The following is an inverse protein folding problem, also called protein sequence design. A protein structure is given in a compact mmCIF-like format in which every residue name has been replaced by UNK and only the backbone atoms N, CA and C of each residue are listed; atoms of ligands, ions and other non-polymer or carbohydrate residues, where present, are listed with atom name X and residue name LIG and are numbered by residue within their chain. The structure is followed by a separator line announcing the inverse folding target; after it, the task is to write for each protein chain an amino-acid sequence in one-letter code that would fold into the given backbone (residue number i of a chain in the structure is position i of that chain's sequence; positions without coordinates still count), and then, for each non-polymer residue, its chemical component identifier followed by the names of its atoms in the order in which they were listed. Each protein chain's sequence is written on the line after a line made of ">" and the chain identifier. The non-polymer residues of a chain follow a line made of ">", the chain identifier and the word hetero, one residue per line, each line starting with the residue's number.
data_IF_445882571563
#
_entry.id   IF_445882571563
#
_cell.length_a   1.000
_cell.length_b   1.000
_cell.length_c   1.000
_cell.angle_alpha   90.00
_cell.angle_beta   90.00
_cell.angle_gamma   90.00
#
_symmetry.space_group_name_H-M   'P 1'
#
loop_
_entity.id
_entity.type
_entity.pdbx_description
1 polymer ?
#
# COMPACT_ATOMS: atom_id res chain seq x y z
N UNK A 1 -9.07 -13.22 0.77
CA UNK A 1 -8.83 -12.25 1.41
C UNK A 1 -7.43 -12.28 2.55
N UNK A 2 -6.05 -11.46 2.59
CA UNK A 2 -5.16 -11.53 3.05
C UNK A 2 -5.15 -10.92 4.09
N UNK A 3 -4.76 -11.10 5.27
CA UNK A 3 -5.02 -10.41 6.69
C UNK A 3 -3.60 -9.21 6.35
N UNK A 4 -3.16 -8.38 7.02
CA UNK A 4 -2.21 -7.45 7.17
C UNK A 4 -0.60 -8.32 7.37
N UNK A 5 -0.44 -9.73 7.87
CA UNK A 5 0.91 -10.40 8.16
C UNK A 5 0.76 -11.06 6.82
N UNK A 6 -0.20 -11.99 6.23
CA UNK A 6 -0.44 -12.83 5.22
C UNK A 6 -0.19 -11.93 3.78
N UNK A 7 -0.40 -10.38 3.87
CA UNK A 7 -0.28 -9.57 2.76
C UNK A 7 1.39 -9.19 2.86
N UNK A 8 2.36 -8.91 3.92
CA UNK A 8 3.53 -8.99 4.35
C UNK A 8 4.27 -9.87 4.03
N UNK A 9 3.70 -11.40 4.17
CA UNK A 9 4.52 -12.45 3.35
C UNK A 9 4.27 -13.33 2.00
N UNK A 10 2.85 -12.25 1.75
CA UNK A 10 2.73 -12.22 -0.01
C UNK A 10 3.58 -11.67 -0.82
N UNK A 11 3.67 -10.38 -0.24
CA UNK A 11 4.65 -9.28 -0.95
C UNK A 11 6.33 -9.76 -0.65
N UNK A 12 6.81 -10.35 0.48
CA UNK A 12 7.91 -10.90 0.42
C UNK A 12 8.73 -11.97 -0.72
N UNK A 13 7.38 -12.69 -1.35
CA UNK A 13 7.76 -13.37 -2.54
C UNK A 13 7.45 -12.86 -3.98
N UNK A 14 7.21 -11.89 -3.67
CA UNK A 14 7.40 -10.51 -4.87
C UNK A 14 8.56 -9.79 -5.06
N UNK A 15 10.01 -9.91 -3.99
CA UNK A 15 10.78 -9.16 -3.62
C UNK A 15 10.11 -8.03 -3.15
N UNK A 16 9.38 -7.88 -2.60
CA UNK A 16 8.60 -6.73 -1.61
C UNK A 16 8.95 -6.57 -0.50
N UNK A 17 9.56 -6.55 0.18
CA UNK A 17 9.93 -6.87 1.75
C UNK A 17 9.29 -5.44 2.54
N UNK A 18 8.26 -5.79 2.86
CA UNK A 18 7.54 -4.61 3.67
C UNK A 18 7.36 -5.12 5.01
N UNK A 19 7.28 -4.56 6.60
CA UNK A 19 6.98 -4.59 7.36
C UNK A 19 5.27 -4.49 7.45
N UNK A 20 5.00 -5.57 8.04
CA UNK A 20 3.12 -5.09 8.36
C UNK A 20 2.73 -3.72 9.26
N UNK A 21 3.60 -3.08 10.27
CA UNK A 21 3.60 -1.89 10.75
C UNK A 21 3.74 -1.43 9.76
N UNK A 22 4.28 -1.07 9.21
CA UNK A 22 4.87 -0.36 7.22
C UNK A 22 3.45 -0.53 6.40
N UNK A 23 2.23 -1.47 6.28
CA UNK A 23 1.41 -1.37 5.65
C UNK A 23 0.49 -0.35 6.40
N UNK A 24 0.33 -0.76 7.76
CA UNK A 24 -0.48 -0.12 8.51
C UNK A 24 -0.25 1.91 8.73
N UNK A 25 1.07 2.05 8.66
CA UNK A 25 1.51 3.32 8.34
C UNK A 25 0.98 4.26 7.20
N UNK A 26 1.17 2.88 6.16
CA UNK A 26 0.79 3.81 4.52
C UNK A 26 -0.07 3.98 4.62
N UNK A 27 -1.55 3.64 4.71
CA UNK A 27 -2.82 3.32 5.26
C UNK A 27 -2.80 4.59 6.48
N UNK A 28 -2.37 4.73 7.39
CA UNK A 28 -2.53 5.93 8.36
C UNK A 28 -1.92 7.41 7.46
N UNK A 29 -1.46 7.40 6.56
CA UNK A 29 -0.55 8.59 6.17
C UNK A 29 -1.25 8.71 4.76
N UNK A 30 -1.80 7.86 4.53
CA UNK A 30 -2.74 8.15 2.95
C UNK A 30 -1.85 8.27 1.37
N UNK A 31 -0.45 7.80 2.09
CA UNK A 31 0.13 7.82 0.66
C UNK A 31 -0.22 6.11 -0.27
N UNK A 32 0.20 6.68 -1.53
CA UNK A 32 -0.30 5.44 -2.60
C UNK A 32 0.12 4.10 -2.02
N UNK A 33 -0.88 3.83 -1.41
CA UNK A 33 -0.57 2.25 -0.46
C UNK A 33 -0.96 0.90 -1.16
N UNK A 34 -0.98 -0.55 -0.72
CA UNK A 34 -1.42 -1.29 -1.31
C UNK A 34 -2.91 -0.96 -1.03
N UNK A 35 -3.15 -1.78 -2.02
CA UNK A 35 -4.64 -1.60 -1.91
C UNK A 35 -5.18 -2.42 -0.62
N UNK A 36 -5.96 -1.94 -0.25
CA UNK A 36 -6.76 -2.72 1.38
C UNK A 36 -8.17 -2.37 1.35
N UNK A 37 -8.74 -3.51 1.74
CA UNK A 37 -10.41 -3.24 1.68
C UNK A 37 -10.50 -3.46 3.22
N UNK A 38 -11.51 -2.46 4.05
CA UNK A 38 -12.05 -2.26 5.04
C UNK A 38 -13.45 -3.40 5.40
N UNK A 39 -13.75 -4.69 5.75
CA UNK A 39 -14.53 -5.67 5.93
C UNK A 39 -15.13 -6.00 7.24
N UNK A 40 -16.17 -5.45 7.93
CA UNK A 40 -16.40 -5.66 9.35
C UNK A 40 -15.47 -4.86 10.07
N UNK A 41 -14.99 -3.29 9.96
CA UNK A 41 -13.77 -2.95 10.56
C UNK A 41 -12.53 -3.76 10.52
N UNK A 42 -12.03 -4.72 10.05
CA UNK A 42 -11.06 -5.13 9.29
C UNK A 42 -10.15 -4.57 8.03
N UNK A 43 -9.00 -4.25 8.23
CA UNK A 43 -8.59 -4.06 7.40
C UNK A 43 -8.05 -6.14 6.46
N UNK A 44 -8.65 -6.05 5.01
CA UNK A 44 -8.10 -7.00 4.16
C UNK A 44 -7.74 -6.64 2.73
N UNK A 45 -6.36 -7.23 2.32
CA UNK A 45 -5.69 -7.24 0.88
C UNK A 45 -6.61 -8.24 0.12
N UNK A 46 -6.78 -7.95 -0.69
CA UNK A 46 -7.37 -8.72 -1.78
C UNK A 46 -6.00 -9.23 -2.97
N UNK A 47 -5.94 -10.53 -3.15
CA UNK A 47 -4.56 -10.96 -3.50
C UNK A 47 -4.32 -10.52 -4.64
N UNK A 48 -5.29 -10.58 -5.84
CA UNK A 48 -5.45 -9.79 -6.63
C UNK A 48 -4.80 -8.48 -7.08
N UNK A 49 -5.61 -7.66 -6.76
CA UNK A 49 -4.77 -6.21 -6.26
C UNK A 49 -3.92 -6.13 -5.60
N UNK A 50 -3.26 -6.88 -4.56
CA UNK A 50 -2.31 -6.60 -3.88
C UNK A 50 -0.58 -7.18 -5.15
N UNK A 51 -1.32 -8.31 -5.63
CA UNK A 51 -0.36 -8.67 -6.59
C UNK A 51 -0.06 -7.77 -7.62
N UNK A 52 -1.10 -6.71 -8.15
CA UNK A 52 -1.26 -5.70 -9.17
C UNK A 52 0.16 -4.53 -8.67
N UNK A 53 -0.66 -4.00 -7.49
CA UNK A 53 0.28 -3.45 -6.83
C UNK A 53 1.66 -3.31 -7.04
N UNK A 54 2.10 -4.94 -6.16
CA UNK A 54 3.29 -5.15 -5.66
C UNK A 54 4.10 -5.61 -7.31
N UNK A 55 3.65 -6.39 -8.10
CA UNK A 55 3.96 -6.12 -9.92
C UNK A 55 4.67 -4.22 -10.34
N UNK A 56 3.51 -3.43 -10.07
CA UNK A 56 3.75 -1.94 -10.21
C UNK A 56 5.02 -1.71 -9.77
N UNK A 57 4.92 -1.94 -8.45
CA UNK A 57 6.25 -1.14 -7.60
C UNK A 57 7.79 -2.08 -7.79
N UNK A 58 7.39 -3.26 -8.22
CA UNK A 58 9.06 -3.85 -9.21
C UNK A 58 9.35 -2.97 -10.52
N UNK A 59 8.40 -2.80 -11.25
CA UNK A 59 8.39 -1.97 -12.45
C UNK A 59 8.56 -0.43 -12.21
N UNK A 60 7.91 -0.24 -11.12
CA UNK A 60 8.30 0.94 -10.88
C UNK A 60 9.47 1.56 -9.99
N UNK A 61 10.94 0.72 -9.76
CA UNK A 61 12.06 1.35 -9.25
C UNK A 61 12.68 1.91 -10.54
N UNK A 62 11.88 2.59 -11.77
CA UNK A 62 12.00 3.32 -12.68
C UNK A 62 10.99 4.52 -12.76
N UNK A 63 10.56 4.94 -11.76
CA UNK A 63 9.46 6.02 -11.10
C UNK A 63 9.69 6.40 -10.25
N UNK A 64 11.00 6.77 -9.79
CA UNK A 64 10.90 8.46 -8.74
C UNK A 64 10.01 8.77 -8.74
N UNK A 65 9.33 8.47 -7.12
CA UNK A 65 8.45 9.53 -6.61
C UNK A 65 8.91 10.33 -5.95
N UNK A 66 8.92 11.42 -6.69
CA UNK A 66 8.78 12.87 -6.39
C UNK A 66 7.66 13.25 -5.18
N UNK A 67 7.65 13.49 -3.91
CA UNK A 67 6.67 13.93 -3.01
C UNK A 67 6.65 15.25 -3.53
N UNK A 68 4.93 15.41 -3.48
CA UNK A 68 4.00 16.96 -3.25
C UNK A 68 2.54 16.54 -2.76
N UNK A 69 2.98 17.14 -1.60
CA UNK A 69 1.67 17.82 -1.15
C UNK A 69 2.75 19.00 -0.48
N UNK A 70 2.12 20.33 0.01
CA UNK A 70 0.95 20.45 0.22
C UNK A 70 0.56 21.38 -0.60
N UNK A 71 -1.42 21.58 -0.71
CA UNK A 71 -1.81 22.60 -1.73
C UNK A 71 -3.19 23.22 -0.45
N UNK A 72 -3.19 24.48 -0.40
CA UNK A 72 -3.70 24.95 1.08
C UNK A 72 -5.22 25.10 0.56
N UNK A 73 -6.68 24.51 1.19
CA UNK A 73 -7.76 25.33 0.70
C UNK A 73 -7.60 26.69 1.26
N UNK A 74 -7.54 27.45 -0.02
CA UNK A 74 -7.93 29.24 0.56
C UNK A 74 -8.88 29.13 1.20
N UNK A 75 -9.57 29.49 2.31
CA UNK A 75 -11.31 29.80 2.49
C UNK A 75 -11.36 31.27 2.00
N UNK A 76 -11.99 31.59 1.62
CA UNK A 76 -12.42 33.01 1.20
C UNK A 76 -14.26 32.91 1.41
#
# INVERSE_FOLDING_TARGET
>A
MLTRAEASAFLARFSVRMKPATLARIWSVGQDGPPCRHIRRKPYYPRGELRAWALRQRTGLRASRTPTAPGAEARR
#
